data_IF_248156448407
#
_entry.id   IF_248156448407
#
_cell.length_a   1.000
_cell.length_b   1.000
_cell.length_c   1.000
_cell.angle_alpha   90.00
_cell.angle_beta   90.00
_cell.angle_gamma   90.00
#
_symmetry.space_group_name_H-M   'P 1'
#
loop_
_entity.id
_entity.type
_entity.pdbx_description
1 polymer ?
#
# COMPACT_ATOMS: atom_id res chain seq x y z
N UNK A 1 -3.41 1.38 -19.50
CA UNK A 1 -4.11 1.97 -18.43
C UNK A 1 -3.07 2.71 -17.55
N UNK A 2 -3.11 3.39 -16.99
CA UNK A 2 -1.60 4.25 -16.59
C UNK A 2 -2.56 4.26 -14.80
N UNK A 3 -1.07 4.20 -14.09
CA UNK A 3 -1.09 3.90 -12.82
C UNK A 3 -0.27 5.06 -12.06
N UNK A 4 -0.48 5.73 -10.99
CA UNK A 4 0.52 6.10 -10.45
C UNK A 4 1.53 5.27 -9.51
N UNK A 5 2.77 5.34 -9.67
CA UNK A 5 4.03 4.30 -8.30
C UNK A 5 4.07 5.47 -7.70
N UNK A 6 3.88 5.11 -6.45
CA UNK A 6 4.82 5.90 -5.16
C UNK A 6 4.82 5.19 -4.40
N UNK A 7 6.02 5.58 -3.65
CA UNK A 7 7.15 4.93 -2.88
C UNK A 7 6.66 5.35 -0.68
N UNK A 8 6.71 4.49 -0.50
CA UNK A 8 6.44 4.87 0.97
C UNK A 8 7.31 5.14 1.79
N UNK A 9 8.21 6.32 2.42
CA UNK A 9 9.44 6.51 3.34
C UNK A 9 9.06 7.44 4.11
N UNK A 10 9.38 6.67 5.35
CA UNK A 10 9.59 8.12 6.34
C UNK A 10 8.36 8.30 7.03
N UNK A 11 6.93 7.43 6.80
CA UNK A 11 5.42 8.36 6.34
C UNK A 11 5.28 9.20 5.59
N UNK A 12 5.80 9.12 4.29
CA UNK A 12 5.62 9.97 3.41
C UNK A 12 5.44 9.41 2.06
N UNK A 13 4.97 9.76 0.82
CA UNK A 13 4.47 9.27 0.10
C UNK A 13 5.42 10.06 -1.41
N UNK A 14 6.41 9.47 -2.19
CA UNK A 14 7.04 10.02 -3.31
C UNK A 14 6.59 9.44 -4.45
N UNK A 15 5.83 9.95 -5.33
CA UNK A 15 5.35 9.78 -7.07
C UNK A 15 7.03 9.25 -7.56
N UNK A 16 7.12 8.24 -8.11
CA UNK A 16 8.18 7.77 -9.31
C UNK A 16 7.62 8.59 -10.26
N UNK A 17 8.50 9.27 -11.27
CA UNK A 17 8.74 9.77 -12.20
C UNK A 17 9.83 9.61 -13.34
N UNK A 18 9.98 8.79 -14.13
CA UNK A 18 11.41 7.99 -14.55
C UNK A 18 12.02 7.19 -13.80
N UNK A 19 13.07 7.98 -13.49
CA UNK A 19 14.31 7.78 -12.56
C UNK A 19 14.26 8.47 -11.25
N UNK A 20 13.28 9.07 -10.63
CA UNK A 20 13.11 10.07 -10.17
C UNK A 20 12.19 10.19 -8.84
N UNK A 21 12.47 10.54 -7.51
CA UNK A 21 11.12 10.30 -7.04
C UNK A 21 10.53 11.45 -6.20
N UNK A 22 9.75 12.42 -6.58
CA UNK A 22 8.98 13.53 -6.31
C UNK A 22 7.94 13.10 -4.70
N UNK A 23 8.75 13.78 -3.75
CA UNK A 23 7.67 14.20 -2.73
C UNK A 23 5.90 14.89 -3.10
N UNK A 24 5.42 13.99 -2.55
CA UNK A 24 4.23 14.70 -2.34
C UNK A 24 3.72 15.55 -1.66
N UNK A 25 3.39 16.69 -2.12
CA UNK A 25 2.94 18.12 -0.99
C UNK A 25 1.35 18.85 -1.64
N UNK A 26 1.38 19.45 -0.63
CA UNK A 26 -0.15 20.23 -1.15
C UNK A 26 -0.17 20.83 -2.68
N UNK A 27 1.09 21.08 -2.70
CA UNK A 27 0.90 22.12 -4.09
C UNK A 27 0.78 21.35 -5.64
N UNK A 28 1.44 19.90 -5.15
CA UNK A 28 1.98 19.04 -6.46
C UNK A 28 1.27 17.55 -6.08
N UNK A 29 -0.49 17.41 -5.25
CA UNK A 29 -1.28 16.77 -5.24
C UNK A 29 -1.62 15.98 -6.67
N UNK A 30 -1.95 17.35 -7.71
CA UNK A 30 -2.46 17.27 -8.82
C UNK A 30 -1.64 16.54 -10.10
N UNK A 31 -0.11 15.78 -9.27
CA UNK A 31 0.57 15.05 -10.04
C UNK A 31 0.38 13.51 -10.37
N UNK A 32 -1.06 13.34 -9.18
CA UNK A 32 -1.38 11.88 -9.33
C UNK A 32 -2.77 12.00 -10.32
N UNK A 33 -2.06 11.84 -12.04
CA UNK A 33 -2.95 12.31 -13.05
C UNK A 33 -3.66 11.07 -13.26
N UNK A 34 -3.31 9.85 -13.15
CA UNK A 34 -4.05 8.71 -13.23
C UNK A 34 -5.19 8.25 -11.96
N UNK A 35 -6.09 7.39 -12.72
CA UNK A 35 -7.38 6.96 -11.58
C UNK A 35 -6.76 6.31 -10.39
N UNK A 36 -6.02 5.33 -10.54
CA UNK A 36 -5.51 4.72 -9.76
C UNK A 36 -4.00 5.02 -9.54
N UNK A 37 -3.78 4.37 -8.06
CA UNK A 37 -2.03 4.37 -7.42
C UNK A 37 -1.89 3.65 -6.57
N UNK A 38 -0.47 3.41 -6.88
CA UNK A 38 -0.14 2.02 -6.32
C UNK A 38 0.93 2.60 -5.29
N UNK A 39 1.09 1.96 -4.12
CA UNK A 39 1.48 2.13 -3.45
C UNK A 39 2.50 1.65 -2.52
N UNK A 40 4.09 1.10 -2.62
CA UNK A 40 4.97 0.20 -2.30
C UNK A 40 6.13 0.75 -1.64
N UNK A 41 6.47 0.05 -0.07
CA UNK A 41 7.50 0.69 0.12
C UNK A 41 8.93 0.05 -0.40
N UNK A 42 9.43 -0.32 -1.54
CA UNK A 42 9.88 -0.37 -2.56
C UNK A 42 9.77 0.23 -4.49
N UNK A 43 10.84 0.17 -4.91
CA UNK A 43 10.67 0.96 -6.20
C UNK A 43 9.39 -0.04 -6.75
N UNK A 44 8.36 0.37 -7.96
CA UNK A 44 7.45 -0.93 -8.69
C UNK A 44 8.38 -0.54 -9.45
N UNK A 45 7.85 -1.93 -10.04
CA UNK A 45 8.48 -2.01 -11.83
C UNK A 45 7.12 -1.91 -12.31
N UNK A 46 6.69 -1.54 -13.39
CA UNK A 46 5.48 -0.70 -14.04
C UNK A 46 4.57 -2.12 -15.07
N UNK A 47 5.56 -3.37 -15.14
CA UNK A 47 5.16 -4.11 -15.98
C UNK A 47 4.57 -5.52 -15.44
N UNK A 48 4.27 -5.71 -14.44
CA UNK A 48 3.63 -6.56 -13.37
C UNK A 48 2.20 -6.63 -14.17
N UNK A 49 1.90 -8.21 -15.10
CA UNK A 49 0.21 -8.62 -15.16
C UNK A 49 -0.90 -8.77 -14.11
N UNK A 50 -0.35 -8.71 -12.88
CA UNK A 50 -1.26 -8.88 -11.71
C UNK A 50 -2.19 -7.42 -11.55
N UNK A 51 -1.37 -6.40 -12.34
CA UNK A 51 -1.87 -4.98 -11.63
C UNK A 51 -3.35 -4.62 -12.56
N UNK A 52 -3.34 -5.25 -13.60
CA UNK A 52 -4.37 -5.43 -14.35
C UNK A 52 -5.49 -5.95 -13.53
N UNK A 53 -5.69 -7.36 -13.08
CA UNK A 53 -6.65 -7.73 -12.54
C UNK A 53 -7.41 -7.43 -11.36
N UNK A 54 -6.16 -6.93 -10.66
CA UNK A 54 -6.44 -6.23 -9.45
C UNK A 54 -7.11 -4.38 -9.98
N UNK A 55 -7.35 -3.83 -10.63
CA UNK A 55 -7.68 -2.71 -11.03
C UNK A 55 -9.04 -2.76 -11.42
N UNK A 56 -9.24 -4.10 -11.94
CA UNK A 56 -10.86 -4.56 -11.92
C UNK A 56 -11.63 -4.05 -10.65
N UNK A 57 -10.55 -4.53 -9.55
CA UNK A 57 -11.40 -4.77 -8.08
C UNK A 57 -11.84 -3.24 -7.47
N UNK A 58 -10.79 -2.21 -8.02
CA UNK A 58 -11.07 -1.27 -7.57
C UNK A 58 -12.01 -0.37 -8.13
N UNK A 59 -13.00 -0.69 -9.45
CA UNK A 59 -14.03 -0.15 -9.92
C UNK A 59 -15.58 -0.02 -8.88
N UNK A 60 -15.21 -1.31 -7.99
CA UNK A 60 -16.30 -1.09 -6.72
C UNK A 60 -15.35 -0.89 -5.17
N UNK A 61 -14.36 -0.53 -5.34
CA UNK A 61 -13.60 -0.80 -4.04
C UNK A 61 -12.57 0.64 -4.11
N UNK A 62 -12.02 1.26 -2.99
CA UNK A 62 -11.53 2.51 -2.70
C UNK A 62 -10.31 2.05 -2.51
N UNK A 63 -10.35 0.92 -2.04
CA UNK A 63 -9.37 0.52 -1.29
C UNK A 63 -8.16 -1.49 -1.58
N UNK A 64 -7.72 -1.91 -2.12
CA UNK A 64 -7.98 -3.09 -2.36
C UNK A 64 -6.00 -3.73 -1.87
N UNK A 65 -6.17 -4.39 -1.07
CA UNK A 65 -5.14 -4.77 -0.21
C UNK A 65 -4.79 -6.34 -0.29
N UNK A 66 -3.52 -6.82 -0.91
CA UNK A 66 -2.83 -8.13 -1.26
C UNK A 66 -2.44 -8.65 -0.08
N UNK A 67 -3.09 -9.71 0.54
CA UNK A 67 -2.02 -9.86 1.64
C UNK A 67 -1.50 -11.99 1.37
N UNK A 68 -0.26 -12.13 2.03
CA UNK A 68 0.30 -13.14 1.57
C UNK A 68 0.34 -14.01 3.38
N UNK A 69 0.40 -15.62 2.85
CA UNK A 69 0.54 -16.41 3.84
C UNK A 69 2.14 -15.70 4.24
N UNK A 70 2.47 -15.96 5.87
CA UNK A 70 3.35 -15.88 6.52
C UNK A 70 4.28 -17.29 6.10
N UNK A 71 5.45 -17.48 5.65
CA UNK A 71 6.03 -18.33 5.61
C UNK A 71 7.28 -18.72 6.95
N UNK A 72 7.79 -17.44 7.35
CA UNK A 72 8.69 -18.02 8.49
C UNK A 72 7.89 -17.88 9.82
N UNK A 73 8.80 -18.49 11.09
CA UNK A 73 8.27 -18.70 12.15
C UNK A 73 8.09 -17.71 12.67
N UNK A 74 6.86 -17.37 13.75
CA UNK A 74 6.61 -15.85 14.59
C UNK A 74 7.04 -15.73 16.30
N UNK A 75 6.89 -15.51 16.33
CA UNK A 75 7.40 -15.54 17.99
C UNK A 75 6.95 -14.23 18.96
N UNK A 76 6.37 -13.95 20.00
CA UNK A 76 6.49 -12.91 20.55
C UNK A 76 7.34 -12.96 21.86
N UNK A 77 7.54 -11.81 21.72
CA UNK A 77 8.89 -11.45 22.76
C UNK A 77 8.56 -10.66 23.91
N UNK A 78 9.82 -11.20 24.88
CA UNK A 78 8.97 -10.63 26.13
C UNK A 78 10.84 -9.90 27.27
N UNK A 79 10.57 -8.89 26.69
CA UNK A 79 12.07 -9.01 26.74
C UNK A 79 12.99 -9.62 25.57
N UNK A 80 13.67 -10.25 25.93
CA UNK A 80 15.11 -11.14 25.53
C UNK A 80 14.51 -12.61 25.42
N UNK A 81 13.40 -12.57 25.93
CA UNK A 81 13.14 -13.84 25.88
C UNK A 81 11.66 -13.98 24.96
N UNK A 82 11.60 -15.42 24.50
CA UNK A 82 10.78 -15.66 23.63
C UNK A 82 9.39 -16.08 24.42
N UNK A 83 8.21 -14.99 24.75
CA UNK A 83 7.01 -15.68 25.02
C UNK A 83 5.91 -16.68 24.84
N UNK A 84 5.92 -17.01 23.55
CA UNK A 84 5.37 -17.66 22.70
C UNK A 84 5.40 -18.08 21.14
N UNK A 85 4.89 -19.20 20.70
CA UNK A 85 5.21 -19.28 19.48
C UNK A 85 3.78 -19.14 18.81
N UNK A 86 3.91 -18.25 17.80
CA UNK A 86 2.76 -17.90 17.66
C UNK A 86 2.42 -18.47 16.16
N UNK A 87 0.60 -19.12 15.83
CA UNK A 87 0.83 -19.96 14.89
C UNK A 87 0.65 -18.98 13.10
N UNK A 88 1.11 -19.46 12.49
CA UNK A 88 1.49 -18.73 11.11
C UNK A 88 0.39 -18.49 10.21
N UNK A 89 -0.81 -19.61 10.72
CA UNK A 89 -1.82 -20.13 10.07
C UNK A 89 -2.77 -18.55 10.51
N UNK A 90 -2.43 -17.90 11.64
CA UNK A 90 -3.59 -16.72 12.18
C UNK A 90 -3.19 -15.50 11.52
N UNK A 91 -2.06 -15.31 10.97
CA UNK A 91 -1.33 -14.21 10.09
C UNK A 91 -1.20 -14.03 8.86
N UNK A 92 -1.13 -12.54 8.64
CA UNK A 92 -1.07 -12.45 6.96
C UNK A 92 -0.27 -11.30 6.76
N UNK A 93 1.07 -11.45 5.59
CA UNK A 93 1.46 -10.12 5.56
C UNK A 93 1.08 -9.15 4.41
N UNK A 94 1.26 -8.39 4.32
CA UNK A 94 0.63 -7.41 3.49
C UNK A 94 1.35 -7.82 2.16
N UNK A 95 1.43 -7.93 0.83
CA UNK A 95 2.04 -7.75 -0.14
C UNK A 95 1.70 -6.56 -0.92
N UNK A 96 3.04 -5.98 -1.00
CA UNK A 96 2.58 -4.51 -1.75
C UNK A 96 2.98 -4.94 -3.27
N UNK A 97 1.96 -3.87 -4.43
CA UNK A 97 1.66 -2.83 -3.55
C UNK A 97 0.02 -2.86 -3.41
N UNK A 98 0.23 -1.76 -2.25
CA UNK A 98 -1.35 -1.37 -2.14
C UNK A 98 -2.16 -0.51 -3.25
N UNK A 99 -3.18 -1.14 -3.37
CA UNK A 99 -3.72 -0.56 -4.33
C UNK A 99 -4.91 0.70 -3.70
N UNK A 100 -5.18 1.46 -4.39
CA UNK A 100 -6.15 2.47 -4.14
C UNK A 100 -6.70 4.11 -5.34
N UNK A 101 -7.98 4.13 -4.96
CA UNK A 101 -8.19 5.31 -6.12
C UNK A 101 -7.55 6.45 -5.63
N UNK A 102 -6.73 7.53 -6.72
CA UNK A 102 -6.49 8.28 -6.41
C UNK A 102 -7.05 9.43 -5.63
N UNK A 103 -8.33 9.93 -6.05
CA UNK A 103 -9.24 10.58 -5.45
C UNK A 103 -9.02 10.33 -3.92
N UNK A 104 -9.44 9.12 -3.60
CA UNK A 104 -9.28 8.66 -2.46
C UNK A 104 -8.61 8.77 -1.38
N UNK A 105 -7.26 8.86 -2.04
CA UNK A 105 -6.15 9.03 -1.66
C UNK A 105 -5.34 10.58 -0.98
N UNK A 106 -6.03 11.35 -2.65
CA UNK A 106 -5.72 12.80 -2.37
C UNK A 106 -6.69 13.47 -0.52
N UNK A 107 -7.80 12.88 -0.80
CA UNK A 107 -8.67 13.68 0.13
C UNK A 107 -7.95 13.03 1.54
N UNK A 108 -7.19 11.58 1.51
CA UNK A 108 -6.72 11.24 2.88
C UNK A 108 -5.80 11.83 3.42
N UNK A 109 -4.67 12.46 2.31
CA UNK A 109 -3.45 13.61 2.49
C UNK A 109 -3.65 14.88 3.03
N UNK A 110 -5.15 15.23 2.38
CA UNK A 110 -5.28 16.81 2.50
C UNK A 110 -5.70 16.39 4.28
N UNK A 111 -6.34 15.78 4.59
CA UNK A 111 -7.29 15.39 5.94
C UNK A 111 -5.67 14.98 7.22
N UNK A 112 -4.52 13.99 6.47
CA UNK A 112 -3.72 13.54 7.37
C UNK A 112 -2.66 15.13 7.54
N UNK A 113 -2.98 15.74 6.45
CA UNK A 113 -1.57 17.16 6.74
C UNK A 113 -0.28 16.27 5.57
N UNK A 114 -0.94 15.72 5.00
CA UNK A 114 0.25 14.81 4.03
C UNK A 114 1.02 13.81 4.68
N UNK A 115 0.66 13.04 6.32
CA UNK A 115 1.09 12.19 6.45
C UNK A 115 0.58 11.11 6.22
N UNK A 116 1.14 10.03 6.06
CA UNK A 116 0.82 8.80 5.36
C UNK A 116 1.03 6.75 6.38
N UNK A 117 0.77 7.03 7.25
CA UNK A 117 0.78 6.41 8.07
C UNK A 117 -0.38 4.84 8.02
N UNK A 118 0.81 4.26 7.52
CA UNK A 118 -0.22 2.85 7.06
C UNK A 118 -0.89 2.62 8.18
N UNK A 119 -0.66 2.18 9.13
CA UNK A 119 -1.46 1.31 10.24
C UNK A 119 -2.56 2.31 10.29
N UNK A 120 -2.05 3.71 10.28
CA UNK A 120 -3.99 4.71 10.12
C UNK A 120 -4.16 4.83 9.03
N UNK A 121 -3.73 4.60 7.92
CA UNK A 121 -4.85 4.49 6.74
C UNK A 121 -5.29 2.68 7.01
N UNK A 122 -5.38 1.87 6.81
CA UNK A 122 -5.79 0.89 7.20
C UNK A 122 -6.77 0.68 8.67
N UNK A 123 -6.49 1.49 9.46
CA UNK A 123 -7.88 1.55 10.18
C UNK A 123 -9.07 2.49 9.80
N UNK A 124 -8.58 3.49 9.21
CA UNK A 124 -9.82 4.56 8.16
C UNK A 124 -10.07 4.38 7.57
N UNK A 125 -9.91 3.21 6.78
CA UNK A 125 -9.93 2.69 5.16
C UNK A 125 -10.92 1.54 5.38
N UNK A 126 -12.06 1.76 4.42
CA UNK A 126 -12.80 0.33 4.32
C UNK A 126 -12.02 -0.73 3.04
N UNK A 127 -11.50 -1.18 3.00
CA UNK A 127 -10.66 -2.12 2.10
C UNK A 127 -10.88 -3.53 1.54
N UNK A 128 -10.73 -3.92 0.43
CA UNK A 128 -11.17 -5.59 -0.13
C UNK A 128 -9.89 -5.97 0.37
N UNK A 129 -9.93 -6.87 0.83
CA UNK A 129 -8.76 -8.28 1.02
C UNK A 129 -8.80 -8.93 -0.24
N UNK A 130 -7.40 -8.99 -0.61
CA UNK A 130 -7.70 -10.48 -1.57
C UNK A 130 -6.34 -11.18 -0.79
N UNK A 131 -5.76 -12.62 -1.83
CA UNK A 131 -5.20 -13.22 -1.40
C UNK A 131 -4.84 -13.83 -2.68
N UNK A 132 -3.84 -13.67 -3.19
CA UNK A 132 -3.10 -13.86 -4.85
C UNK A 132 -2.15 -14.56 -4.46
N UNK A 133 -2.07 -15.37 -4.95
CA UNK A 133 -0.20 -16.45 -4.94
C UNK A 133 0.26 -15.48 -6.12
N UNK A 134 1.28 -15.45 -5.71
CA UNK A 134 2.26 -14.53 -6.54
C UNK A 134 3.79 -15.35 -7.37
#
# INVERSE_FOLDING_TARGET
MEYNFLLLEDNKLFIQQNDNFLQLKQENLDSLKADYSLISTNEIKSNNPLYSKVVELLKDNEVVINFAKVSSALKELEGNKIKAHLSRENFRKISFPIFVHSEYLKNYLKDSGLQFELSLFLENSNFLKIELDS
#
